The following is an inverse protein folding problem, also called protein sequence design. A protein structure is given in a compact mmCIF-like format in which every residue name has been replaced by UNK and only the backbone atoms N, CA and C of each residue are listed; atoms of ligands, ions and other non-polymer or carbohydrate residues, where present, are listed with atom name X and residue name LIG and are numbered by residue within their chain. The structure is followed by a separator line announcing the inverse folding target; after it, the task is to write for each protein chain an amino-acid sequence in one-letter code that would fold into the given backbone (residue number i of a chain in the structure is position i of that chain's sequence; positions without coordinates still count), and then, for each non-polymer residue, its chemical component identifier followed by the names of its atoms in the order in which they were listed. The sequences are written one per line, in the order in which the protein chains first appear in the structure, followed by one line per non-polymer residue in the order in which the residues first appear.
data_IF_328773253321
#
_entry.id   IF_328773253321
#
_cell.length_a   1.000
_cell.length_b   1.000
_cell.length_c   1.000
_cell.angle_alpha   90.00
_cell.angle_beta   90.00
_cell.angle_gamma   90.00
#
_symmetry.space_group_name_H-M   'P 1'
#
loop_
_entity.id
_entity.type
_entity.pdbx_description
1 polymer ?
#
# COMPACT_ATOMS: atom_id res chain seq x y z
N UNK A 1 -37.79 11.53 -51.53
CA UNK A 1 -37.76 12.18 -50.57
C UNK A 1 -39.39 10.76 -49.88
N UNK A 2 -38.00 10.08 -48.93
CA UNK A 2 -38.94 9.36 -48.10
C UNK A 2 -39.84 9.34 -46.64
N UNK A 3 -40.98 9.61 -46.65
CA UNK A 3 -41.62 10.10 -45.88
C UNK A 3 -41.73 8.61 -44.64
N UNK A 4 -41.12 8.49 -43.46
CA UNK A 4 -41.54 7.99 -42.66
C UNK A 4 -42.58 7.97 -41.32
N UNK A 5 -43.94 7.16 -41.95
CA UNK A 5 -45.36 7.20 -41.33
C UNK A 5 -45.40 6.44 -39.75
N UNK A 6 -45.09 6.96 -38.69
CA UNK A 6 -45.65 7.12 -37.81
C UNK A 6 -47.16 6.54 -37.64
N UNK A 7 -47.28 5.45 -37.60
CA UNK A 7 -48.91 4.66 -37.16
C UNK A 7 -48.55 4.54 -35.58
N UNK A 8 -49.48 5.36 -35.14
CA UNK A 8 -49.73 5.64 -33.59
C UNK A 8 -51.03 4.81 -33.18
N UNK A 9 -50.55 3.51 -32.35
CA UNK A 9 -51.65 3.09 -32.23
C UNK A 9 -52.46 3.46 -31.03
N UNK A 10 -53.68 4.22 -31.42
CA UNK A 10 -54.14 4.91 -30.42
C UNK A 10 -54.96 3.98 -29.36
N UNK A 11 -54.04 4.13 -27.83
CA UNK A 11 -54.10 3.48 -26.66
C UNK A 11 -55.45 3.92 -26.20
N UNK A 12 -56.59 3.41 -26.28
CA UNK A 12 -58.22 3.75 -26.38
C UNK A 12 -58.54 3.02 -24.68
N UNK A 13 -57.22 2.57 -24.12
CA UNK A 13 -57.28 1.96 -23.03
C UNK A 13 -56.66 2.58 -21.39
N UNK A 14 -55.43 3.44 -22.22
CA UNK A 14 -54.87 3.95 -21.37
C UNK A 14 -55.56 5.71 -20.98
N UNK A 15 -55.97 6.28 -21.82
CA UNK A 15 -56.86 7.06 -21.35
C UNK A 15 -57.95 7.73 -20.82
N UNK A 16 -58.60 6.74 -20.01
CA UNK A 16 -59.59 6.80 -19.60
C UNK A 16 -59.32 6.68 -18.08
N UNK A 17 -58.35 5.59 -17.86
CA UNK A 17 -58.03 5.48 -16.59
C UNK A 17 -57.20 6.42 -15.95
N UNK A 18 -56.41 6.94 -16.63
CA UNK A 18 -55.50 8.30 -16.40
C UNK A 18 -56.58 9.68 -16.02
N UNK A 19 -57.83 10.03 -16.97
CA UNK A 19 -58.76 10.67 -16.68
C UNK A 19 -59.55 10.83 -16.11
N UNK A 20 -59.84 9.20 -15.41
CA UNK A 20 -60.85 8.92 -13.93
C UNK A 20 -60.40 9.22 -12.84
N UNK A 21 -58.60 9.07 -12.73
CA UNK A 21 -57.81 9.14 -11.24
C UNK A 21 -57.51 10.74 -11.22
N UNK A 22 -57.56 11.33 -12.39
CA UNK A 22 -57.37 13.22 -12.37
C UNK A 22 -58.85 13.64 -12.11
N UNK A 23 -60.30 12.84 -11.89
CA UNK A 23 -61.55 13.43 -11.39
C UNK A 23 -61.80 13.22 -10.11
N UNK A 24 -61.09 11.94 -9.57
CA UNK A 24 -61.37 11.65 -7.73
C UNK A 24 -60.59 12.65 -6.96
N UNK A 25 -58.95 13.23 -7.43
CA UNK A 25 -58.09 14.01 -7.03
C UNK A 25 -58.69 15.55 -6.95
N UNK A 26 -60.09 15.45 -7.51
CA UNK A 26 -60.22 16.60 -7.83
C UNK A 26 -61.40 17.76 -6.97
N UNK A 27 -62.03 15.93 -6.71
CA UNK A 27 -63.29 16.28 -5.35
C UNK A 27 -62.82 16.64 -3.92
N UNK A 28 -61.62 16.48 -3.87
CA UNK A 28 -61.18 16.57 -2.35
C UNK A 28 -60.59 18.54 -1.90
N UNK A 29 -61.46 19.14 -2.41
CA UNK A 29 -61.45 20.45 -1.98
C UNK A 29 -62.43 20.86 -0.94
N UNK A 30 -62.66 20.76 0.32
CA UNK A 30 -63.31 21.73 1.20
C UNK A 30 -62.34 21.43 2.16
N UNK A 31 -61.13 22.53 2.08
CA UNK A 31 -60.85 22.87 3.09
C UNK A 31 -59.81 24.58 2.79
N UNK A 32 -60.43 25.63 3.07
CA UNK A 32 -59.56 26.95 2.07
C UNK A 32 -58.52 27.41 3.03
N UNK A 33 -58.30 26.97 4.17
CA UNK A 33 -57.07 27.41 5.38
C UNK A 33 -55.84 26.61 6.08
N UNK A 34 -55.77 24.86 5.02
CA UNK A 34 -54.31 24.45 4.78
C UNK A 34 -52.97 24.90 3.91
N UNK A 35 -53.12 25.50 3.53
CA UNK A 35 -52.45 26.23 1.75
C UNK A 35 -50.93 27.16 2.63
N UNK A 36 -50.30 27.45 3.53
CA UNK A 36 -49.01 27.15 3.79
C UNK A 36 -48.10 26.17 3.47
N UNK A 37 -48.13 25.91 2.00
CA UNK A 37 -47.32 25.09 1.34
C UNK A 37 -46.27 25.62 1.09
N UNK A 38 -44.78 24.92 1.65
CA UNK A 38 -43.79 25.46 1.53
C UNK A 38 -42.76 24.98 -0.16
N UNK A 39 -43.37 25.91 -0.61
CA UNK A 39 -42.79 25.52 -2.33
C UNK A 39 -41.60 25.51 -2.31
N UNK A 40 -40.64 26.14 -1.71
CA UNK A 40 -39.46 26.27 -1.22
C UNK A 40 -38.56 24.99 -1.34
N UNK A 41 -39.20 24.12 0.60
CA UNK A 41 -39.42 22.55 0.50
C UNK A 41 -39.39 21.85 -0.47
N UNK A 42 -40.88 21.90 -1.64
CA UNK A 42 -40.62 21.14 -2.58
C UNK A 42 -40.39 21.29 -4.10
N UNK A 43 -39.29 21.96 -4.17
CA UNK A 43 -38.11 22.56 -5.69
C UNK A 43 -37.34 21.30 -5.04
N UNK A 44 -37.36 20.33 -6.08
CA UNK A 44 -36.28 19.75 -5.65
C UNK A 44 -34.90 20.01 -5.91
N UNK A 45 -34.02 19.82 -5.25
CA UNK A 45 -32.78 20.85 -4.86
C UNK A 45 -32.24 20.52 -6.37
N UNK A 46 -31.68 21.55 -6.95
CA UNK A 46 -31.44 22.28 -8.34
C UNK A 46 -29.96 20.74 -8.10
N UNK A 47 -29.85 20.33 -9.34
CA UNK A 47 -28.31 19.22 -9.86
C UNK A 47 -27.80 20.69 -9.66
N UNK A 48 -27.16 21.06 -8.46
CA UNK A 48 -25.33 22.21 -8.80
C UNK A 48 -24.67 21.44 -9.48
N UNK A 49 -24.87 21.70 -11.06
CA UNK A 49 -23.48 21.09 -12.08
C UNK A 49 -22.32 21.80 -11.17
N UNK A 50 -21.64 20.84 -10.71
CA UNK A 50 -20.17 20.97 -10.45
C UNK A 50 -19.43 21.60 -11.99
N UNK A 51 -19.22 22.83 -11.92
CA UNK A 51 -18.68 23.53 -13.34
C UNK A 51 -17.24 23.12 -13.30
N UNK A 52 -16.71 22.62 -12.32
CA UNK A 52 -15.21 22.28 -12.10
C UNK A 52 -15.46 20.45 -12.15
N UNK A 53 -14.81 19.89 -13.33
CA UNK A 53 -14.18 18.79 -13.93
C UNK A 53 -13.87 17.88 -12.22
N UNK A 54 -13.94 16.86 -12.07
CA UNK A 54 -13.41 15.71 -10.81
C UNK A 54 -11.63 15.84 -10.65
N UNK A 55 -11.48 16.22 -12.03
CA UNK A 55 -9.80 16.10 -12.14
C UNK A 55 -9.19 17.16 -11.89
N UNK A 56 -9.73 18.34 -12.46
CA UNK A 56 -9.38 19.19 -12.23
C UNK A 56 -9.67 19.97 -10.50
N UNK A 57 -10.92 19.81 -9.92
CA UNK A 57 -11.09 19.88 -8.50
C UNK A 57 -10.07 19.43 -7.85
N UNK A 58 -9.65 17.55 -8.06
CA UNK A 58 -8.58 17.00 -7.56
C UNK A 58 -7.26 17.58 -7.26
N UNK A 59 -6.66 17.95 -9.21
CA UNK A 59 -5.15 18.58 -9.24
C UNK A 59 -5.18 20.31 -8.40
N UNK A 60 -6.50 20.86 -8.32
CA UNK A 60 -6.55 22.06 -7.15
C UNK A 60 -6.50 21.71 -5.34
N UNK A 61 -6.69 21.01 -5.15
CA UNK A 61 -7.01 20.08 -3.97
C UNK A 61 -5.26 19.49 -3.63
N UNK A 62 -4.82 18.77 -4.52
CA UNK A 62 -3.33 18.62 -4.35
C UNK A 62 -2.50 19.67 -4.32
N UNK A 63 -2.66 20.95 -5.34
CA UNK A 63 -2.05 22.12 -5.07
C UNK A 63 -2.09 22.74 -3.62
N UNK A 64 -3.02 22.94 -3.17
CA UNK A 64 -3.93 23.35 -1.55
C UNK A 64 -2.81 22.81 -0.68
N UNK A 65 -3.19 21.23 -0.97
CA UNK A 65 -2.30 20.51 -0.02
C UNK A 65 -0.73 20.43 0.34
N UNK A 66 -0.20 20.46 -1.43
CA UNK A 66 1.39 21.09 -1.45
C UNK A 66 1.77 22.20 -0.37
N UNK A 67 1.04 23.63 -0.66
CA UNK A 67 1.15 24.59 -0.03
C UNK A 67 0.92 24.63 1.53
N UNK A 68 0.26 23.88 1.84
CA UNK A 68 -0.27 23.70 3.25
C UNK A 68 1.19 22.61 4.09
N UNK A 69 1.35 21.54 3.01
CA UNK A 69 2.89 20.69 3.77
C UNK A 69 4.18 21.63 3.59
N UNK A 70 4.29 22.98 2.92
CA UNK A 70 5.06 23.76 2.85
C UNK A 70 5.44 24.20 4.12
N UNK A 71 3.59 24.72 4.26
CA UNK A 71 3.69 25.61 5.20
C UNK A 71 3.78 25.03 6.99
N UNK A 72 4.20 23.67 6.74
CA UNK A 72 4.32 22.28 8.34
C UNK A 72 3.03 21.95 8.63
N UNK A 73 1.38 22.23 8.16
CA UNK A 73 0.34 22.02 8.14
C UNK A 73 0.29 20.73 7.82
N UNK A 74 0.54 19.87 8.58
CA UNK A 74 1.04 18.32 7.91
C UNK A 74 -0.45 17.50 7.90
N UNK A 75 -1.30 17.98 8.72
CA UNK A 75 -3.09 17.26 8.74
C UNK A 75 -3.71 17.68 7.93
N UNK A 76 -3.58 18.69 7.82
CA UNK A 76 -4.41 19.50 7.15
C UNK A 76 -4.55 19.24 5.34
N UNK A 77 -3.07 19.03 5.26
CA UNK A 77 -2.73 18.81 3.71
C UNK A 77 -3.13 17.24 3.52
N UNK A 78 -2.64 16.20 4.68
CA UNK A 78 -3.88 14.97 4.53
C UNK A 78 -4.90 15.10 3.94
N UNK A 79 -5.92 16.12 4.93
CA UNK A 79 -6.95 16.31 4.17
C UNK A 79 -7.49 16.04 3.15
N UNK A 80 -7.09 16.90 3.08
CA UNK A 80 -6.85 17.79 1.24
C UNK A 80 -6.57 16.88 0.17
N UNK A 81 -5.20 16.49 0.64
CA UNK A 81 -5.01 15.04 -0.15
C UNK A 81 -6.59 13.83 -0.23
N UNK A 82 -6.88 13.75 1.04
CA UNK A 82 -7.79 12.86 1.04
C UNK A 82 -9.11 12.72 0.32
N UNK A 83 -9.43 14.19 -0.13
CA UNK A 83 -10.64 14.44 -0.37
C UNK A 83 -10.17 14.55 -1.96
N UNK A 84 -8.75 15.09 -2.39
CA UNK A 84 -8.30 14.56 -3.83
C UNK A 84 -7.94 13.44 -4.29
N UNK A 85 -8.14 12.38 -3.36
CA UNK A 85 -8.20 10.48 -3.29
C UNK A 85 -9.39 9.96 -3.62
N UNK A 86 -10.16 10.87 -2.97
CA UNK A 86 -11.43 10.27 -3.35
C UNK A 86 -12.58 10.74 -4.95
N UNK A 87 -12.09 11.69 -5.24
CA UNK A 87 -11.92 12.20 -6.62
C UNK A 87 -11.19 11.53 -7.81
N UNK A 88 -9.74 11.20 -7.37
CA UNK A 88 -8.75 10.55 -8.31
C UNK A 88 -8.22 9.34 -7.46
N UNK A 89 -8.80 7.77 -7.94
CA UNK A 89 -8.15 7.16 -7.03
C UNK A 89 -6.80 6.91 -7.63
N UNK A 90 -6.78 6.94 -8.82
CA UNK A 90 -5.55 6.21 -9.56
C UNK A 90 -4.24 7.37 -9.70
N UNK A 91 -4.56 8.46 -9.03
CA UNK A 91 -2.98 9.84 -8.90
C UNK A 91 -1.83 8.84 -8.17
N UNK A 92 -0.84 8.35 -8.65
CA UNK A 92 0.18 7.50 -7.72
C UNK A 92 1.03 8.90 -7.03
N UNK A 93 0.95 9.81 -7.15
CA UNK A 93 1.61 11.13 -6.62
C UNK A 93 0.89 11.69 -5.34
N UNK A 94 -0.39 11.19 -4.93
CA UNK A 94 -0.80 11.90 -3.95
C UNK A 94 -0.59 10.92 -3.01
N UNK A 95 -0.35 9.66 -3.26
CA UNK A 95 -0.13 8.84 -2.34
C UNK A 95 1.51 8.82 -2.07
N UNK A 96 2.51 9.02 -2.45
CA UNK A 96 3.21 9.26 -2.63
C UNK A 96 3.70 10.19 -1.76
N UNK A 97 2.88 11.62 -1.85
CA UNK A 97 3.00 12.93 -1.35
C UNK A 97 2.59 12.69 0.55
N UNK A 98 1.53 11.49 0.75
CA UNK A 98 0.88 11.31 1.78
C UNK A 98 2.05 10.63 2.72
N UNK A 99 2.76 9.59 2.06
CA UNK A 99 3.76 8.84 2.30
C UNK A 99 4.70 9.06 2.91
N UNK A 100 5.53 10.69 2.57
CA UNK A 100 6.48 11.14 2.93
C UNK A 100 5.68 12.08 4.29
N UNK A 101 4.79 12.53 3.94
CA UNK A 101 4.30 13.28 5.13
C UNK A 101 3.99 12.46 6.40
N UNK A 102 3.68 10.94 6.04
CA UNK A 102 3.42 10.53 7.43
C UNK A 102 4.98 10.11 7.65
N UNK A 103 5.97 10.11 6.76
CA UNK A 103 7.16 9.96 7.65
C UNK A 103 7.57 11.16 8.29
N UNK A 104 7.56 12.76 7.88
CA UNK A 104 7.84 13.35 8.93
C UNK A 104 6.92 13.31 10.09
N UNK A 105 6.15 12.98 10.06
CA UNK A 105 5.21 13.08 11.38
C UNK A 105 5.54 11.43 12.25
N UNK A 106 6.79 11.09 11.88
CA UNK A 106 6.53 9.29 12.31
C UNK A 106 5.63 8.09 12.25
N UNK A 107 4.81 8.51 11.53
CA UNK A 107 3.51 7.43 11.48
C UNK A 107 3.87 6.61 10.08
N UNK A 108 4.70 5.42 11.06
CA UNK A 108 5.38 4.98 9.69
C UNK A 108 4.17 3.79 9.11
N UNK A 109 3.91 2.93 9.87
CA UNK A 109 2.63 2.17 9.36
C UNK A 109 1.62 2.65 8.13
N UNK A 110 1.01 3.82 8.38
CA UNK A 110 -0.03 4.13 7.56
C UNK A 110 1.32 5.18 6.29
N UNK A 111 2.41 5.48 6.44
CA UNK A 111 3.67 5.89 5.65
C UNK A 111 3.78 4.38 4.64
N UNK A 112 4.24 3.54 5.30
CA UNK A 112 4.46 2.13 4.48
C UNK A 112 3.05 1.78 3.61
N UNK A 113 1.88 1.95 4.13
CA UNK A 113 0.85 1.51 3.59
C UNK A 113 0.49 2.75 2.25
N UNK A 114 1.03 3.63 2.40
CA UNK A 114 0.36 4.54 1.06
C UNK A 114 1.70 4.68 0.29
N UNK A 115 2.77 3.99 1.16
CA UNK A 115 4.12 3.81 -0.20
C UNK A 115 4.09 2.75 -0.99
N UNK A 116 3.42 1.55 -0.61
CA UNK A 116 3.01 0.39 -1.04
C UNK A 116 1.85 0.69 -2.52
N UNK A 117 0.94 1.91 -1.80
CA UNK A 117 -0.35 1.75 -2.87
C UNK A 117 0.39 2.68 -4.03
N UNK A 118 1.10 3.88 -4.20
CA UNK A 118 2.04 4.34 -5.31
C UNK A 118 2.74 3.25 -5.74
N UNK A 119 3.07 2.40 -5.22
CA UNK A 119 4.24 1.44 -5.64
C UNK A 119 3.26 0.58 -7.03
N UNK A 120 2.31 0.21 -6.37
CA UNK A 120 1.12 -0.68 -6.76
C UNK A 120 0.59 0.10 -8.27
N UNK A 121 0.31 1.25 -8.22
CA UNK A 121 -0.07 1.95 -9.24
C UNK A 121 0.82 2.50 -10.37
N UNK A 122 1.93 2.47 -9.71
CA UNK A 122 2.84 2.75 -10.84
C UNK A 122 4.44 2.29 -10.20
N UNK A 123 4.65 0.88 -11.22
CA UNK A 123 5.82 0.15 -10.01
C UNK A 123 7.05 0.73 -11.18
N UNK A 124 6.62 1.20 -11.78
CA UNK A 124 8.37 2.07 -12.51
C UNK A 124 8.67 3.36 -12.24
N UNK A 125 7.96 3.77 -11.33
CA UNK A 125 8.17 5.07 -10.60
C UNK A 125 9.06 4.80 -9.39
N UNK A 126 10.78 5.17 -9.98
CA UNK A 126 11.95 5.27 -8.95
C UNK A 126 11.69 6.12 -7.32
N UNK A 127 10.69 7.11 -7.73
CA UNK A 127 10.12 7.76 -6.07
C UNK A 127 9.72 7.11 -4.84
N UNK A 128 8.78 6.51 -5.72
CA UNK A 128 7.87 5.88 -4.46
C UNK A 128 8.60 5.07 -4.59
N UNK A 129 9.28 4.30 -4.90
CA UNK A 129 10.08 3.10 -4.10
C UNK A 129 10.83 3.63 -3.37
N UNK A 130 12.04 4.72 -3.29
CA UNK A 130 12.51 4.96 -2.64
C UNK A 130 11.99 5.67 -1.29
N UNK A 131 10.77 6.36 -1.53
CA UNK A 131 9.71 6.32 -0.11
C UNK A 131 9.45 5.46 0.40
N UNK A 132 8.77 4.56 -0.17
CA UNK A 132 8.51 2.86 0.22
C UNK A 132 10.17 2.36 1.88
N UNK A 133 10.95 2.72 0.52
CA UNK A 133 11.59 1.88 0.98
C UNK A 133 12.26 2.54 2.25
N UNK A 134 12.40 3.90 2.49
CA UNK A 134 12.23 4.77 3.79
C UNK A 134 10.93 4.40 4.94
N UNK A 135 10.31 4.18 4.47
CA UNK A 135 9.10 4.49 5.35
C UNK A 135 9.12 2.73 5.93
N UNK A 136 9.79 1.86 4.91
CA UNK A 136 9.89 0.25 5.44
C UNK A 136 11.45 0.67 6.53
N UNK A 137 12.51 1.37 6.40
CA UNK A 137 13.51 1.69 7.42
C UNK A 137 12.80 2.20 8.56
N UNK A 138 12.31 3.05 8.47
CA UNK A 138 11.30 3.63 9.77
C UNK A 138 10.69 2.42 10.57
N UNK A 139 9.88 1.46 9.92
CA UNK A 139 9.47 0.40 10.66
C UNK A 139 10.28 -0.73 10.66
N UNK A 140 11.78 -0.59 10.42
CA UNK A 140 12.60 -1.83 11.11
C UNK A 140 12.63 -2.44 10.00
N UNK A 141 12.05 -2.55 9.17
CA UNK A 141 12.29 -3.88 8.37
C UNK A 141 12.85 -3.55 7.24
N UNK A 142 14.24 -3.19 7.78
CA UNK A 142 15.75 -3.31 6.79
C UNK A 142 15.41 -4.22 5.35
N UNK A 143 15.68 -5.42 5.31
CA UNK A 143 15.64 -6.53 4.31
C UNK A 143 14.61 -6.16 3.16
N UNK A 144 13.18 -5.80 3.18
CA UNK A 144 12.32 -5.09 2.57
C UNK A 144 12.48 -3.66 1.97
N UNK A 145 13.01 -3.01 2.89
CA UNK A 145 13.99 -1.44 2.68
C UNK A 145 14.59 -1.51 1.62
N UNK A 146 15.76 -2.79 1.82
CA UNK A 146 17.07 -2.51 0.39
C UNK A 146 16.48 -3.22 -0.46
N UNK A 147 15.30 -4.01 -0.64
CA UNK A 147 15.15 -4.15 -2.21
C UNK A 147 13.93 -3.22 -2.69
N UNK A 148 13.39 -2.77 -1.48
CA UNK A 148 12.90 -1.34 -2.44
C UNK A 148 13.54 -0.27 -3.18
N UNK A 149 15.07 -0.14 -2.32
CA UNK A 149 16.14 0.74 -2.59
C UNK A 149 16.75 0.24 -3.79
N UNK A 150 17.35 -0.73 -3.85
CA UNK A 150 17.98 -1.78 -5.12
C UNK A 150 16.94 -1.25 -6.41
N UNK A 151 15.64 -1.33 -5.98
CA UNK A 151 14.78 -1.43 -7.39
C UNK A 151 14.73 -0.03 -7.87
N UNK A 152 14.56 1.12 -6.52
CA UNK A 152 14.56 2.28 -7.03
C UNK A 152 16.20 2.67 -8.03
N UNK A 153 16.99 2.07 -7.33
CA UNK A 153 18.45 2.23 -7.96
C UNK A 153 18.13 1.55 -9.56
N UNK A 154 17.80 0.58 -9.80
CA UNK A 154 17.59 0.00 -10.71
C UNK A 154 16.75 0.41 -11.97
N UNK A 155 15.71 1.89 -11.66
CA UNK A 155 14.85 2.13 -12.40
C UNK A 155 15.60 4.00 -12.78
N UNK A 156 16.75 4.28 -11.70
CA UNK A 156 17.45 5.50 -11.61
C UNK A 156 18.57 5.02 -11.47
N UNK A 157 19.67 4.99 -11.98
CA UNK A 157 21.18 4.19 -11.66
C UNK A 157 21.67 5.56 -11.60
N UNK A 158 21.46 7.42 -12.46
CA UNK A 158 22.12 8.15 -12.30
C UNK A 158 22.05 9.05 -11.12
N UNK A 159 20.89 8.60 -9.89
CA UNK A 159 20.57 9.37 -8.95
C UNK A 159 21.88 8.93 -7.62
N UNK A 160 22.84 9.57 -7.69
CA UNK A 160 23.92 9.39 -6.43
C UNK A 160 23.18 9.07 -4.67
N UNK A 161 22.06 9.91 -4.78
CA UNK A 161 21.32 9.86 -3.01
C UNK A 161 20.90 8.27 -2.78
N UNK A 162 20.36 7.85 -3.69
CA UNK A 162 19.43 6.54 -3.84
C UNK A 162 20.89 5.44 -3.63
N UNK A 163 21.90 5.67 -3.97
CA UNK A 163 23.23 4.64 -3.87
C UNK A 163 24.19 5.35 -2.61
N UNK A 164 24.16 6.45 -2.06
CA UNK A 164 25.08 6.63 -0.95
C UNK A 164 24.34 6.69 0.33
N UNK A 165 23.14 7.49 0.17
CA UNK A 165 22.42 7.85 1.05
C UNK A 165 21.61 6.75 1.76
N UNK A 166 20.36 6.04 0.36
CA UNK A 166 19.08 5.60 0.98
C UNK A 166 19.85 3.49 0.98
N UNK A 167 20.56 2.89 -0.15
CA UNK A 167 20.80 1.48 -0.26
C UNK A 167 22.40 1.71 0.49
N UNK A 168 23.02 2.39 0.51
CA UNK A 168 24.19 2.03 1.26
C UNK A 168 24.29 2.31 2.81
N UNK A 169 23.22 2.92 3.66
CA UNK A 169 22.80 2.88 4.61
C UNK A 169 21.89 1.45 5.04
N UNK A 170 20.79 1.03 4.22
CA UNK A 170 20.00 -0.17 4.87
C UNK A 170 21.51 -1.12 4.56
N UNK A 171 22.09 -1.27 3.64
CA UNK A 171 22.78 -2.70 3.43
C UNK A 171 23.82 -2.62 5.21
N UNK A 172 24.40 -1.51 5.24
CA UNK A 172 25.32 -1.44 6.53
C UNK A 172 24.40 -1.72 7.94
N UNK A 173 23.66 -1.43 7.87
CA UNK A 173 22.68 -1.61 8.95
C UNK A 173 22.18 -2.96 9.00
N UNK A 174 21.94 -3.71 7.57
CA UNK A 174 21.37 -5.26 7.78
C UNK A 174 22.58 -5.65 7.88
N UNK A 175 23.67 -5.54 7.78
CA UNK A 175 24.96 -6.37 7.73
C UNK A 175 25.78 -6.28 9.45
N UNK A 176 25.37 -5.11 10.55
CA UNK A 176 25.36 -4.79 11.69
C UNK A 176 24.74 -5.78 12.08
N UNK A 177 23.16 -6.13 11.61
CA UNK A 177 22.51 -6.71 12.44
C UNK A 177 22.34 -8.05 12.55
N UNK A 178 22.84 -8.66 10.88
CA UNK A 178 22.98 -10.35 10.78
C UNK A 178 24.49 -10.06 11.78
N UNK A 179 25.15 -9.45 11.92
CA UNK A 179 26.40 -9.57 13.02
C UNK A 179 26.56 -9.80 14.40
N UNK A 180 25.48 -8.92 14.79
CA UNK A 180 24.74 -9.24 15.51
C UNK A 180 24.54 -10.62 16.10
N UNK A 181 23.23 -10.58 15.39
CA UNK A 181 22.45 -11.99 15.69
C UNK A 181 23.97 -13.42 15.58
N UNK A 182 24.54 -13.10 14.27
CA UNK A 182 25.58 -14.03 14.29
C UNK A 182 26.05 -14.45 15.53
N UNK A 183 26.60 -13.21 16.02
CA UNK A 183 27.35 -13.11 17.48
C UNK A 183 26.40 -13.80 18.30
N UNK A 184 25.46 -13.75 18.58
CA UNK A 184 24.53 -14.32 19.67
C UNK A 184 23.98 -16.03 19.40
N UNK A 185 23.83 -16.30 18.51
CA UNK A 185 23.84 -17.24 17.75
C UNK A 185 25.02 -18.68 18.51
N UNK A 186 26.15 -18.05 17.85
CA UNK A 186 27.59 -18.43 18.48
C UNK A 186 27.17 -18.61 20.18
N UNK A 187 27.04 -17.83 20.98
CA UNK A 187 27.16 -17.39 22.31
C UNK A 187 25.91 -18.66 22.93
N UNK A 188 24.73 -18.63 22.00
CA UNK A 188 23.54 -19.76 22.21
C UNK A 188 23.90 -21.19 21.96
N UNK A 189 24.92 -22.09 21.16
CA UNK A 189 25.24 -23.04 20.91
C UNK A 189 25.94 -23.62 21.61
N UNK A 190 26.86 -23.21 22.73
CA UNK A 190 26.87 -23.93 24.31
C UNK A 190 26.42 -24.05 24.75
N UNK A 191 25.29 -23.42 25.10
CA UNK A 191 24.05 -23.17 26.09
C UNK A 191 22.65 -24.22 25.64
N UNK A 192 22.33 -24.69 24.56
CA UNK A 192 21.23 -25.18 23.65
C UNK A 192 21.64 -27.04 24.10
N UNK A 193 22.99 -27.31 23.92
CA UNK A 193 23.46 -29.32 24.44
C UNK A 193 23.10 -28.91 25.37
N UNK A 194 21.99 -29.20 26.22
CA UNK A 194 20.77 -29.87 27.22
C UNK A 194 20.68 -31.42 26.38
N UNK A 195 20.97 -32.20 26.58
CA UNK A 195 21.05 -33.52 26.32
C UNK A 195 20.13 -33.68 26.73
N UNK A 196 19.19 -34.23 25.36
CA UNK A 196 17.67 -35.05 25.26
C UNK A 196 18.13 -36.14 26.10
N UNK A 197 18.77 -36.53 26.89
CA UNK A 197 18.91 -38.06 27.01
C UNK A 197 17.33 -38.91 26.92
N UNK A 198 17.61 -39.71 25.66
CA UNK A 198 16.42 -40.63 25.62
C UNK A 198 16.76 -41.50 26.28
N UNK A 199 15.43 -41.33 26.82
CA UNK A 199 14.92 -42.31 27.95
C UNK A 199 14.97 -43.76 26.79
N UNK A 200 15.97 -44.57 26.95
CA UNK A 200 15.46 -45.87 25.92
C UNK A 200 14.65 -46.56 27.21
N UNK A 201 13.25 -46.55 26.37
CA UNK A 201 12.29 -47.44 26.54
C UNK A 201 12.42 -48.34 26.61
N UNK A 202 13.22 -49.51 27.44
CA UNK A 202 12.87 -50.60 27.57
C UNK A 202 11.81 -51.44 27.91
N UNK A 203 10.63 -51.26 27.00
CA UNK A 203 9.32 -51.86 27.45
C UNK A 203 9.05 -52.24 26.37
N UNK A 204 9.01 -53.41 25.79
CA UNK A 204 8.07 -54.39 24.79
C UNK A 204 6.64 -53.86 24.29
N UNK A 205 6.54 -53.29 22.63
CA UNK A 205 5.46 -53.25 22.60
C UNK A 205 5.82 -53.85 20.52
N UNK A 206 5.19 -55.15 20.22
CA UNK A 206 5.05 -55.31 19.37
C UNK A 206 3.73 -54.28 19.06
N UNK A 207 3.94 -53.21 17.30
CA UNK A 207 2.68 -53.02 16.58
C UNK A 207 3.52 -52.42 15.26
N UNK A 208 3.01 -53.43 14.14
CA UNK A 208 3.76 -53.65 12.40
C UNK A 208 3.74 -52.56 11.69
N UNK A 209 2.80 -51.22 12.15
CA UNK A 209 2.40 -50.13 11.39
C UNK A 209 3.81 -49.15 11.09
N UNK A 210 4.79 -49.35 11.38
CA UNK A 210 5.77 -48.25 11.34
C UNK A 210 6.96 -48.86 9.88
N UNK A 211 6.62 -49.72 9.35
CA UNK A 211 7.51 -50.19 7.98
C UNK A 211 6.72 -49.26 6.87
N UNK A 212 5.50 -49.03 6.73
CA UNK A 212 4.88 -48.07 5.52
C UNK A 212 5.62 -46.95 5.08
N UNK A 213 5.60 -46.30 6.61
CA UNK A 213 6.46 -44.74 6.73
C UNK A 213 7.57 -44.67 6.05
N UNK A 214 8.62 -45.28 6.31
CA UNK A 214 9.77 -45.27 6.22
C UNK A 214 10.30 -45.50 4.44
N UNK A 215 9.37 -46.07 3.85
CA UNK A 215 9.19 -46.33 2.10
C UNK A 215 9.36 -45.19 1.32
N UNK A 216 7.83 -44.16 1.77
CA UNK A 216 7.34 -43.00 1.44
C UNK A 216 8.03 -42.33 1.27
N UNK A 217 9.15 -41.93 2.57
CA UNK A 217 9.89 -40.72 2.73
C UNK A 217 10.94 -40.93 1.83
N UNK A 218 11.65 -42.19 1.39
CA UNK A 218 12.85 -42.21 0.61
C UNK A 218 12.31 -42.56 -1.07
N UNK A 219 11.31 -42.53 -1.40
CA UNK A 219 10.94 -41.97 -2.67
C UNK A 219 10.50 -40.64 -3.00
N UNK A 220 10.62 -39.95 -2.00
CA UNK A 220 10.77 -38.36 -2.63
C UNK A 220 11.66 -37.51 -2.22
N UNK A 221 12.90 -38.15 -1.65
CA UNK A 221 14.61 -37.64 -1.69
C UNK A 221 15.00 -37.94 -3.19
N UNK A 222 14.38 -38.78 -4.57
CA UNK A 222 15.25 -39.00 -5.65
C UNK A 222 15.09 -38.54 -6.55
N UNK A 223 13.93 -37.03 -6.40
CA UNK A 223 13.36 -36.35 -7.53
C UNK A 223 13.85 -35.19 -7.77
N UNK A 224 14.85 -34.24 -6.87
CA UNK A 224 15.60 -33.02 -6.95
C UNK A 224 17.49 -33.23 -6.70
N UNK A 225 17.91 -33.46 -7.51
CA UNK A 225 19.84 -33.65 -8.12
C UNK A 225 19.67 -33.92 -9.44
N UNK A 226 19.35 -32.96 -10.36
CA UNK A 226 20.37 -32.77 -11.11
C UNK A 226 21.11 -31.13 -11.37
N UNK A 227 22.58 -31.34 -10.76
CA UNK A 227 23.10 -30.54 -10.87
C UNK A 227 23.25 -29.43 -11.85
N UNK A 228 24.47 -28.30 -11.21
CA UNK A 228 25.05 -26.87 -11.60
C UNK A 228 26.30 -26.27 -10.92
N UNK A 229 26.85 -27.10 -10.69
CA UNK A 229 27.41 -26.24 -9.88
C UNK A 229 29.24 -25.51 -10.26
N UNK A 230 29.04 -24.41 -10.45
CA UNK A 230 30.12 -23.25 -11.17
C UNK A 230 30.90 -22.89 -10.27
N UNK A 231 32.18 -23.16 -10.29
CA UNK A 231 33.18 -23.10 -8.88
C UNK A 231 33.41 -21.23 -9.50
N UNK A 232 33.39 -20.85 -8.28
CA UNK A 232 33.76 -19.23 -8.91
C UNK A 232 34.93 -18.89 -7.68
N UNK A 233 35.88 -18.66 -8.12
CA UNK A 233 37.57 -18.54 -7.36
C UNK A 233 37.55 -17.48 -6.65
N UNK A 234 37.98 -17.09 -5.45
CA UNK A 234 38.31 -16.32 -3.93
C UNK A 234 39.07 -15.61 -4.59
N UNK A 235 39.02 -14.15 -5.00
CA UNK A 235 39.87 -13.07 -5.08
C UNK A 235 39.54 -11.91 -3.70
N UNK A 236 41.01 -12.33 -3.49
CA UNK A 236 41.17 -11.00 -2.29
C UNK A 236 41.37 -9.84 -2.80
N UNK A 237 40.17 -8.92 -1.68
CA UNK A 237 40.49 -7.49 -2.12
C UNK A 237 40.48 -6.93 -0.84
N UNK A 238 41.62 -6.70 -0.19
CA UNK A 238 42.11 -5.86 0.65
C UNK A 238 41.33 -4.39 0.25
N UNK A 239 41.13 -4.02 0.73
CA UNK A 239 41.11 -1.97 0.56
C UNK A 239 40.51 -1.76 1.45
N UNK A 240 40.68 -1.51 2.72
CA UNK A 240 40.46 -1.04 3.79
C UNK A 240 40.47 0.63 3.52
N UNK A 241 39.35 1.29 2.79
CA UNK A 241 39.36 2.80 3.23
C UNK A 241 38.68 2.84 4.41
N UNK A 242 39.36 4.06 5.05
CA UNK A 242 38.88 4.55 6.04
C UNK A 242 38.31 5.80 5.89
N UNK A 243 36.62 5.77 6.07
CA UNK A 243 35.92 6.61 6.17
C UNK A 243 35.03 6.15 7.39
N UNK A 244 35.11 7.37 8.27
CA UNK A 244 34.37 7.76 9.19
C UNK A 244 33.13 7.43 9.28
N UNK A 245 32.79 7.13 10.43
CA UNK A 245 31.41 6.94 10.65
C UNK A 245 30.28 8.12 10.11
N UNK A 246 29.75 8.00 9.35
CA UNK A 246 29.07 9.37 8.61
C UNK A 246 27.49 9.37 9.86
N UNK A 247 27.52 10.55 9.83
CA UNK A 247 26.27 10.88 10.99
C UNK A 247 25.17 10.90 9.81
N UNK A 248 23.94 10.28 10.52
CA UNK A 248 23.01 10.21 9.95
C UNK A 248 22.36 11.28 8.30
N UNK A 249 21.96 10.45 7.79
CA UNK A 249 21.74 11.44 6.51
C UNK A 249 20.59 12.02 7.08
N UNK A 250 20.13 13.67 6.87
CA UNK A 250 19.37 14.83 7.01
C UNK A 250 18.21 13.96 7.15
N UNK A 251 18.28 13.60 6.60
CA UNK A 251 16.66 13.34 5.53
C UNK A 251 16.02 11.73 6.72
N UNK A 252 16.74 11.46 7.44
CA UNK A 252 15.90 10.20 8.67
C UNK A 252 15.81 11.13 9.52
N UNK A 253 14.32 10.98 9.98
CA UNK A 253 13.97 11.44 11.53
C UNK A 253 14.63 10.49 12.67
N UNK A 254 14.58 11.19 13.54
CA UNK A 254 15.42 10.29 14.31
C UNK A 254 14.16 9.08 15.16
N UNK A 255 14.79 7.93 15.03
CA UNK A 255 14.26 6.66 15.69
C UNK A 255 14.62 7.37 16.95
N UNK A 256 13.40 7.37 17.63
CA UNK A 256 13.97 7.22 19.31
C UNK A 256 14.41 6.18 19.85
N UNK A 257 15.37 6.02 20.41
CA UNK A 257 15.68 5.22 21.08
C UNK A 257 15.07 4.96 22.59
N UNK A 258 14.75 4.04 22.63
CA UNK A 258 13.91 3.48 23.39
C UNK A 258 14.06 2.23 24.37
#
# INVERSE_FOLDING_TARGET
MTAFGWKRKVGEKVARTASAAFESDAKDEENPEDLDVDWLTLVPPRKIICLEDAIAKSNRLKQEGTVLADSERYWEAIRKWDEAIKLTSTDETLYEMKSQVFLILCELYPAVHMGERAVDLKPTWWVAHQTLGRARLGMGEVKLALKSFSRAVHLNPAKRALWKDDLWWAAELWKKHTDSVKSLLAKAEPESSVVIKEYSEDEHIEDEENVSIKKTVKSHENMFTHTGTSKLKKRDSNEQSDMKPASLPKNYVHMRDT
#
